data_IF_779306012531
#
_entry.id   IF_779306012531
#
_cell.length_a   1.000
_cell.length_b   1.000
_cell.length_c   1.000
_cell.angle_alpha   90.00
_cell.angle_beta   90.00
_cell.angle_gamma   90.00
#
_symmetry.space_group_name_H-M   'P 1'
#
loop_
_entity.id
_entity.type
_entity.pdbx_description
1 polymer ?
#
# COMPACT_ATOMS: atom_id res chain seq x y z
N UNK A 1 -18.29 -11.38 -23.52
CA UNK A 1 -17.13 -11.90 -23.59
C UNK A 1 -17.08 -10.72 -22.92
N UNK A 2 -16.07 -11.17 -21.59
CA UNK A 2 -15.11 -10.80 -20.23
C UNK A 2 -13.96 -10.03 -20.86
N UNK A 3 -13.93 -8.30 -20.23
CA UNK A 3 -12.53 -7.77 -20.98
C UNK A 3 -11.72 -8.50 -20.44
N UNK A 4 -10.63 -8.34 -21.47
CA UNK A 4 -9.23 -8.66 -21.43
C UNK A 4 -8.27 -7.28 -21.40
N UNK A 5 -7.75 -7.56 -20.57
CA UNK A 5 -6.67 -6.06 -20.18
C UNK A 5 -5.35 -5.82 -20.47
N UNK A 6 -4.78 -5.02 -21.89
CA UNK A 6 -3.54 -5.17 -21.85
C UNK A 6 -2.74 -4.87 -21.00
N UNK A 7 -1.61 -4.84 -21.75
CA UNK A 7 -0.18 -4.26 -20.83
C UNK A 7 0.33 -3.46 -21.16
N UNK A 8 1.01 -2.41 -20.82
CA UNK A 8 1.27 -1.31 -21.35
C UNK A 8 2.99 -1.08 -21.50
N UNK A 9 3.13 -1.15 -23.10
CA UNK A 9 4.88 -1.02 -23.61
C UNK A 9 5.30 -0.72 -24.29
N UNK A 10 6.66 0.25 -24.22
CA UNK A 10 7.05 1.07 -25.69
C UNK A 10 5.53 2.20 -25.86
N UNK A 11 5.11 2.89 -25.17
CA UNK A 11 3.72 3.60 -25.43
C UNK A 11 2.82 3.06 -26.25
N UNK A 12 2.54 1.63 -26.12
CA UNK A 12 1.52 1.04 -26.94
C UNK A 12 0.75 -0.07 -25.79
N UNK A 13 -0.52 -0.64 -26.13
CA UNK A 13 -1.05 -1.45 -25.25
C UNK A 13 -1.03 -2.55 -26.70
N UNK A 14 -0.89 -3.48 -25.51
CA UNK A 14 0.14 -5.09 -26.32
C UNK A 14 -1.01 -6.07 -25.73
N UNK A 15 -0.30 -7.31 -26.59
CA UNK A 15 -1.46 -8.35 -25.78
C UNK A 15 -0.28 -9.21 -25.65
N UNK A 16 -0.25 -10.39 -24.51
CA UNK A 16 0.56 -11.24 -24.21
C UNK A 16 0.83 -12.33 -25.67
N UNK A 17 1.96 -12.52 -26.21
CA UNK A 17 1.99 -13.29 -27.22
C UNK A 17 1.93 -15.11 -26.59
N UNK A 18 1.85 -15.12 -25.81
CA UNK A 18 1.66 -16.28 -24.87
C UNK A 18 -0.08 -16.68 -24.81
N UNK A 19 -0.76 -16.12 -25.18
CA UNK A 19 -2.64 -15.71 -25.03
C UNK A 19 -2.88 -16.15 -23.50
N UNK A 20 -1.77 -16.30 -22.56
CA UNK A 20 -2.07 -16.57 -20.75
C UNK A 20 -2.89 -15.34 -20.82
N UNK A 21 -4.01 -15.78 -19.76
CA UNK A 21 -4.34 -14.22 -19.05
C UNK A 21 -4.63 -14.72 -17.83
N UNK A 22 -5.14 -13.89 -16.16
CA UNK A 22 -5.62 -14.13 -15.17
C UNK A 22 -6.87 -13.34 -14.85
N UNK A 23 -7.77 -14.39 -14.63
CA UNK A 23 -8.90 -13.69 -14.10
C UNK A 23 -9.02 -13.06 -13.03
N UNK A 24 -9.61 -11.84 -13.50
CA UNK A 24 -9.52 -11.37 -11.30
C UNK A 24 -11.42 -11.19 -11.34
N UNK A 25 -11.37 -11.66 -9.96
CA UNK A 25 -12.43 -12.00 -9.35
C UNK A 25 -12.64 -11.55 -8.34
N UNK A 26 -13.94 -10.85 -8.18
CA UNK A 26 -14.30 -9.67 -7.11
C UNK A 26 -14.32 -10.29 -6.17
N UNK A 27 -13.95 -9.85 -4.68
CA UNK A 27 -13.95 -10.27 -3.31
C UNK A 27 -15.40 -10.32 -2.71
N UNK A 28 -16.82 -9.68 -3.21
CA UNK A 28 -17.89 -9.71 -3.57
C UNK A 28 -19.23 -10.33 -3.86
N UNK A 29 -18.54 -9.72 -5.15
CA UNK A 29 -19.57 -10.25 -6.24
C UNK A 29 -19.19 -12.06 -6.74
N UNK A 30 -18.06 -12.31 -6.53
CA UNK A 30 -17.60 -14.17 -6.57
C UNK A 30 -17.65 -14.55 -7.64
N UNK A 31 -17.52 -13.68 -8.98
CA UNK A 31 -17.38 -13.94 -9.94
C UNK A 31 -15.90 -12.60 -10.85
N UNK A 32 -15.83 -13.62 -11.80
CA UNK A 32 -14.77 -12.59 -12.67
C UNK A 32 -15.33 -11.11 -13.13
N UNK A 33 -14.31 -10.14 -13.09
CA UNK A 33 -14.84 -9.25 -13.61
C UNK A 33 -13.72 -8.42 -15.01
N UNK A 34 -13.16 -9.38 -15.19
CA UNK A 34 -12.01 -9.34 -16.60
C UNK A 34 -11.00 -10.02 -16.27
N UNK A 35 -10.15 -9.86 -16.78
CA UNK A 35 -8.82 -10.81 -16.83
C UNK A 35 -7.33 -9.90 -17.52
N UNK A 36 -6.85 -9.79 -17.15
CA UNK A 36 -5.46 -9.01 -17.29
C UNK A 36 -4.38 -10.28 -17.93
N UNK A 37 -3.55 -9.62 -18.77
CA UNK A 37 -2.42 -10.96 -19.74
C UNK A 37 -1.60 -11.38 -18.23
N UNK A 38 -1.09 -12.06 -18.67
CA UNK A 38 0.28 -13.11 -17.78
C UNK A 38 1.59 -13.40 -18.62
N UNK A 39 2.20 -11.93 -18.53
CA UNK A 39 3.38 -12.10 -19.13
C UNK A 39 4.47 -13.26 -19.08
N UNK A 40 5.39 -13.06 -20.05
CA UNK A 40 6.29 -14.29 -20.11
C UNK A 40 8.02 -14.00 -19.64
N UNK A 41 8.56 -14.58 -18.82
CA UNK A 41 9.45 -13.59 -18.56
C UNK A 41 10.06 -12.63 -19.42
N UNK A 42 10.40 -13.60 -21.09
CA UNK A 42 11.05 -12.65 -22.20
C UNK A 42 9.91 -10.79 -22.48
N UNK A 43 8.36 -11.38 -22.15
CA UNK A 43 7.73 -9.78 -22.19
C UNK A 43 8.34 -9.13 -21.15
N UNK A 44 8.62 -9.57 -20.53
CA UNK A 44 9.17 -8.35 -18.92
C UNK A 44 10.27 -7.88 -19.69
N UNK A 45 11.15 -8.95 -20.00
CA UNK A 45 12.68 -8.43 -20.51
C UNK A 45 12.68 -7.43 -21.51
N UNK A 46 11.83 -7.67 -22.21
CA UNK A 46 11.68 -6.63 -23.07
C UNK A 46 11.00 -5.13 -22.95
N UNK A 47 10.07 -5.09 -21.82
CA UNK A 47 9.62 -3.97 -21.21
C UNK A 47 10.74 -3.40 -20.31
N UNK A 48 11.75 -4.19 -19.76
CA UNK A 48 12.77 -3.61 -19.27
C UNK A 48 14.37 -2.70 -20.02
N UNK A 49 14.22 -3.51 -21.03
CA UNK A 49 14.78 -2.92 -22.37
C UNK A 49 14.22 -1.97 -23.13
N UNK A 50 13.11 -2.25 -22.93
CA UNK A 50 12.39 -0.42 -23.19
C UNK A 50 12.56 0.73 -22.20
N UNK A 51 12.32 0.37 -21.10
CA UNK A 51 12.71 1.66 -19.94
C UNK A 51 14.55 1.82 -20.31
N UNK A 52 14.96 1.00 -20.09
CA UNK A 52 16.43 1.34 -20.48
C UNK A 52 17.18 2.23 -21.38
N UNK A 53 16.30 1.99 -22.19
CA UNK A 53 16.83 2.92 -23.97
C UNK A 53 15.99 3.96 -23.39
N UNK A 54 14.84 4.07 -22.84
CA UNK A 54 14.13 5.50 -22.86
C UNK A 54 14.44 6.36 -21.70
N UNK A 55 15.62 5.79 -20.61
CA UNK A 55 16.37 6.24 -19.47
C UNK A 55 16.79 7.64 -19.92
N UNK A 56 17.95 7.36 -21.00
CA UNK A 56 18.89 8.66 -21.31
C UNK A 56 18.14 10.12 -21.57
N UNK A 57 17.67 9.76 -22.45
CA UNK A 57 16.43 11.17 -22.46
C UNK A 57 15.55 11.69 -21.86
N UNK A 58 14.99 10.53 -20.63
CA UNK A 58 14.23 11.08 -20.28
C UNK A 58 14.87 11.83 -18.65
N UNK A 59 16.38 11.02 -18.37
CA UNK A 59 17.27 11.71 -17.47
C UNK A 59 17.29 13.36 -17.88
N UNK A 60 17.72 13.53 -19.16
CA UNK A 60 18.00 14.56 -19.88
C UNK A 60 17.13 15.37 -19.62
N UNK A 61 15.88 15.43 -19.75
CA UNK A 61 14.87 16.17 -19.67
C UNK A 61 14.62 17.14 -18.48
N UNK A 62 14.19 18.35 -19.04
CA UNK A 62 14.40 19.23 -16.90
C UNK A 62 13.42 18.90 -16.63
N UNK A 63 13.12 18.96 -15.12
CA UNK A 63 12.52 18.63 -14.04
C UNK A 63 10.58 19.79 -14.39
N UNK A 64 11.19 20.51 -14.98
CA UNK A 64 9.66 21.46 -15.03
C UNK A 64 9.26 20.43 -16.86
N UNK A 65 9.61 20.23 -17.46
CA UNK A 65 9.13 19.61 -18.53
C UNK A 65 8.96 18.08 -18.34
N UNK A 66 9.36 17.47 -17.22
CA UNK A 66 8.72 16.15 -16.43
C UNK A 66 7.22 16.50 -15.80
N UNK A 67 7.39 17.60 -15.33
CA UNK A 67 6.06 18.13 -14.10
C UNK A 67 4.61 18.65 -14.89
N UNK A 68 4.92 18.76 -16.04
CA UNK A 68 3.66 18.85 -17.16
C UNK A 68 3.15 17.66 -17.19
N UNK A 69 3.70 16.00 -17.52
CA UNK A 69 3.13 15.30 -17.75
C UNK A 69 2.78 14.62 -16.13
N UNK A 70 3.18 14.66 -15.18
CA UNK A 70 2.68 14.50 -14.14
C UNK A 70 1.28 14.75 -14.03
N UNK A 71 1.35 16.60 -13.77
CA UNK A 71 0.47 17.69 -13.82
C UNK A 71 -0.57 16.96 -14.60
N UNK A 72 -0.53 17.02 -15.81
CA UNK A 72 -1.68 16.41 -16.76
C UNK A 72 -1.99 14.72 -16.19
N UNK A 73 -1.52 13.58 -15.85
CA UNK A 73 -1.65 12.12 -14.96
C UNK A 73 -2.68 12.52 -13.96
N UNK A 74 -2.23 13.60 -13.56
CA UNK A 74 -2.98 13.80 -12.06
C UNK A 74 -4.67 14.35 -12.44
N UNK A 75 -4.80 15.19 -13.54
CA UNK A 75 -5.93 16.11 -14.66
C UNK A 75 -6.59 14.83 -14.92
N UNK A 76 -5.84 14.00 -15.67
CA UNK A 76 -6.76 13.16 -16.28
C UNK A 76 -7.18 11.55 -15.13
N UNK A 77 -6.79 11.56 -14.20
CA UNK A 77 -7.35 10.36 -12.91
C UNK A 77 -8.55 11.14 -12.22
N UNK A 78 -8.36 12.94 -12.67
CA UNK A 78 -9.68 13.11 -11.40
C UNK A 78 -10.77 13.10 -12.52
N UNK A 79 -10.16 13.24 -14.01
CA UNK A 79 -11.45 12.67 -14.92
C UNK A 79 -12.04 11.73 -14.75
N UNK A 80 -11.31 10.46 -14.52
CA UNK A 80 -11.50 8.91 -14.99
C UNK A 80 -12.03 8.57 -13.37
N UNK A 81 -12.52 9.65 -12.37
CA UNK A 81 -12.49 9.38 -11.03
C UNK A 81 -13.88 7.96 -10.91
N UNK A 82 -14.56 8.59 -11.26
CA UNK A 82 -16.22 7.64 -11.46
C UNK A 82 -15.95 6.33 -11.63
N UNK A 83 -15.10 6.25 -13.02
CA UNK A 83 -14.96 4.94 -13.53
C UNK A 83 -13.81 3.72 -12.67
N UNK A 84 -12.61 4.75 -11.90
CA UNK A 84 -11.46 4.07 -11.35
C UNK A 84 -12.34 3.66 -10.21
N UNK A 85 -12.88 4.59 -9.17
CA UNK A 85 -13.96 3.89 -8.40
C UNK A 85 -14.34 3.09 -8.40
N UNK A 86 -15.25 2.32 -9.04
CA UNK A 86 -16.30 1.60 -9.57
C UNK A 86 -15.34 0.27 -9.96
N UNK A 87 -14.48 0.04 -10.51
CA UNK A 87 -13.39 -0.84 -10.72
C UNK A 87 -12.84 -1.31 -9.19
N UNK A 88 -12.15 -0.36 -8.55
CA UNK A 88 -11.96 -0.71 -7.41
C UNK A 88 -12.95 -1.26 -6.56
N UNK A 89 -13.76 -0.55 -6.28
CA UNK A 89 -14.82 -1.41 -5.27
C UNK A 89 -15.51 -2.57 -6.04
N UNK A 90 -15.46 -2.93 -7.08
CA UNK A 90 -15.57 -4.74 -7.73
C UNK A 90 -14.40 -5.39 -7.60
N UNK A 91 -13.20 -4.72 -8.22
CA UNK A 91 -12.03 -5.12 -8.30
C UNK A 91 -11.43 -5.75 -6.73
N UNK A 92 -11.50 -5.27 -5.49
CA UNK A 92 -10.47 -5.36 -4.00
C UNK A 92 -11.53 -5.05 -2.90
N UNK A 93 -12.90 -4.89 -3.54
CA UNK A 93 -14.23 -4.67 -2.39
C UNK A 93 -14.01 -3.27 -1.79
N UNK A 94 -13.35 -2.49 -1.95
CA UNK A 94 -13.37 -1.17 -1.55
C UNK A 94 -14.59 -0.42 -1.76
N UNK A 95 -15.27 0.32 -0.27
CA UNK A 95 -16.60 0.95 -0.80
C UNK A 95 -16.41 2.53 -1.47
N UNK A 96 -17.11 2.73 -2.47
CA UNK A 96 -17.31 3.52 -3.60
C UNK A 96 -16.93 4.48 -3.17
N UNK A 97 -17.57 5.41 -2.02
CA UNK A 97 -17.01 6.66 -1.92
C UNK A 97 -15.46 6.71 -1.29
N UNK A 98 -14.93 5.80 -1.06
CA UNK A 98 -13.49 5.82 0.11
C UNK A 98 -12.93 5.43 -1.50
N UNK A 99 -13.17 4.45 -2.37
CA UNK A 99 -12.73 4.59 -3.75
C UNK A 99 -12.29 5.86 -4.23
N UNK A 100 -13.49 6.57 -4.66
CA UNK A 100 -13.65 8.56 -4.38
C UNK A 100 -12.46 8.75 -4.13
N UNK A 101 -12.59 8.97 -2.78
CA UNK A 101 -11.93 9.59 -2.11
C UNK A 101 -10.15 9.25 -2.33
N UNK A 102 -9.89 7.73 -2.56
CA UNK A 102 -8.65 7.29 -2.84
C UNK A 102 -7.93 8.20 -4.42
N UNK A 103 -8.67 8.53 -5.46
CA UNK A 103 -8.16 9.13 -6.76
C UNK A 103 -8.29 10.25 -6.23
N UNK A 104 -8.80 10.85 -5.64
CA UNK A 104 -8.60 12.59 -5.42
C UNK A 104 -7.74 12.60 -4.59
N UNK A 105 -7.22 11.98 -3.79
CA UNK A 105 -5.71 12.39 -2.78
C UNK A 105 -4.86 11.57 -3.64
N UNK A 106 -5.16 10.82 -4.21
CA UNK A 106 -4.08 10.60 -5.65
C UNK A 106 -3.74 11.67 -6.14
N UNK A 107 -4.50 12.12 -6.87
CA UNK A 107 -4.15 13.58 -7.91
C UNK A 107 -3.19 14.60 -7.01
N UNK A 108 -3.77 15.11 -5.57
CA UNK A 108 -3.35 15.50 -4.97
C UNK A 108 -1.90 15.27 -4.56
N UNK A 109 -1.82 13.98 -4.23
CA UNK A 109 -0.30 13.31 -3.73
C UNK A 109 0.71 13.65 -4.85
N UNK A 110 0.45 13.21 -5.91
CA UNK A 110 0.88 13.73 -7.36
C UNK A 110 1.24 15.17 -8.22
N UNK A 111 0.95 16.16 -7.66
CA UNK A 111 0.74 17.19 -7.87
C UNK A 111 1.91 17.81 -6.34
N UNK A 112 1.56 17.38 -5.11
CA UNK A 112 2.47 17.71 -3.77
C UNK A 112 4.09 17.19 -4.56
N UNK A 113 3.74 16.09 -4.77
CA UNK A 113 5.44 15.21 -5.64
C UNK A 113 5.88 16.19 -6.07
N UNK A 114 4.87 16.83 -7.57
CA UNK A 114 6.10 17.21 -8.25
C UNK A 114 6.49 18.68 -7.80
N UNK A 115 5.30 19.51 -6.81
CA UNK A 115 5.89 20.42 -6.08
C UNK A 115 7.49 20.62 -5.52
N UNK A 116 7.24 19.95 -4.78
CA UNK A 116 8.64 19.07 -3.80
C UNK A 116 9.65 18.45 -4.46
N UNK A 117 9.69 17.95 -5.33
CA UNK A 117 10.68 17.49 -6.77
C UNK A 117 11.62 18.67 -7.48
N UNK A 118 10.64 19.86 -7.73
CA UNK A 118 10.86 21.25 -8.09
C UNK A 118 12.13 21.79 -7.22
N UNK A 119 11.88 21.93 -5.66
CA UNK A 119 12.73 22.23 -4.58
C UNK A 119 13.91 21.48 -4.61
N UNK A 120 14.35 20.24 -5.16
CA UNK A 120 15.21 19.33 -4.62
C UNK A 120 16.53 20.29 -5.11
N UNK A 121 17.34 20.53 -4.96
CA UNK A 121 18.59 21.43 -5.18
C UNK A 121 19.62 20.47 -4.94
N UNK A 122 20.99 20.98 -5.89
CA UNK A 122 22.19 19.97 -5.28
C UNK A 122 22.86 21.25 -3.96
N UNK A 123 23.96 21.04 -3.56
CA UNK A 123 25.01 21.69 -2.55
C UNK A 123 26.25 21.87 -3.28
N UNK A 124 26.93 23.29 -2.71
CA UNK A 124 28.03 23.73 -3.14
C UNK A 124 28.84 24.67 -2.29
N UNK A 125 30.10 23.44 -1.82
CA UNK A 125 30.81 23.47 -0.26
C UNK A 125 32.05 23.70 -0.61
N UNK A 126 32.23 24.56 0.19
CA UNK A 126 34.10 25.22 -0.09
C UNK A 126 34.63 24.43 0.43
N UNK A 127 36.16 24.33 0.01
CA UNK A 127 37.09 23.73 0.61
C UNK A 127 37.35 23.95 1.58
N UNK A 128 37.71 25.45 1.90
CA UNK A 128 37.87 25.47 3.28
C UNK A 128 37.00 25.17 4.63
N UNK A 129 36.25 24.91 4.44
CA UNK A 129 35.57 24.14 5.74
C UNK A 129 35.34 22.97 6.25
N UNK A 130 36.87 21.80 5.35
CA UNK A 130 36.84 20.90 5.67
C UNK A 130 38.58 21.00 6.66
N UNK A 131 38.93 19.98 7.51
CA UNK A 131 40.53 20.19 7.64
C UNK A 131 41.43 20.06 6.83
N UNK A 132 42.55 20.64 6.58
CA UNK A 132 43.20 20.49 5.42
C UNK A 132 43.10 20.56 4.04
N UNK A 133 41.48 21.03 4.01
CA UNK A 133 41.02 21.64 2.55
C UNK A 133 41.85 23.07 2.52
N UNK A 134 41.13 23.86 1.20
CA UNK A 134 41.81 25.22 0.86
C UNK A 134 40.85 25.85 -0.16
N UNK A 135 40.65 27.18 0.16
CA UNK A 135 39.64 27.96 -0.81
C UNK A 135 39.62 28.07 -2.44
N UNK A 136 40.85 27.08 -3.25
CA UNK A 136 41.22 26.48 -4.18
C UNK A 136 39.58 25.00 -4.52
N UNK A 137 39.73 24.39 -3.43
CA UNK A 137 38.89 23.34 -3.91
C UNK A 137 37.33 24.01 -3.62
N UNK A 138 36.34 23.42 -4.66
CA UNK A 138 35.00 23.44 -4.83
C UNK A 138 34.56 22.19 -4.78
N UNK A 139 33.55 21.63 -3.72
CA UNK A 139 32.91 20.36 -4.31
C UNK A 139 31.32 21.14 -4.64
N UNK A 140 30.63 20.63 -5.64
CA UNK A 140 29.36 20.98 -6.13
C UNK A 140 28.51 19.29 -6.38
N UNK A 141 27.54 19.24 -5.43
CA UNK A 141 27.04 17.86 -5.21
C UNK A 141 25.48 17.98 -5.97
N UNK A 142 25.37 17.04 -6.71
CA UNK A 142 24.15 17.31 -7.79
C UNK A 142 23.63 15.57 -7.50
N UNK A 143 21.80 15.51 -7.60
CA UNK A 143 20.92 14.46 -7.49
C UNK A 143 20.90 14.30 -8.90
N UNK A 144 21.05 13.21 -9.14
CA UNK A 144 20.95 12.31 -10.53
C UNK A 144 20.07 11.21 -10.17
N UNK A 145 19.48 10.53 -11.30
CA UNK A 145 18.48 9.39 -11.40
C UNK A 145 19.27 8.10 -11.29
N UNK A 146 18.63 7.17 -10.61
CA UNK A 146 19.26 5.63 -10.53
C UNK A 146 19.45 5.13 -12.12
N UNK A 147 18.11 5.23 -12.91
CA UNK A 147 17.97 4.24 -14.08
C UNK A 147 16.41 3.83 -14.05
N UNK A 148 16.60 2.72 -14.10
CA UNK A 148 15.06 1.86 -14.19
C UNK A 148 14.50 1.36 -12.59
N UNK A 149 13.46 1.86 -12.19
CA UNK A 149 12.57 1.60 -11.05
C UNK A 149 12.11 0.47 -11.15
N UNK A 150 11.96 -0.68 -10.71
CA UNK A 150 10.60 -1.45 -10.09
C UNK A 150 10.07 -1.21 -9.02
N UNK A 151 8.61 -0.65 -9.47
CA UNK A 151 7.60 -0.43 -8.93
C UNK A 151 6.75 -1.48 -8.59
N UNK A 152 6.36 -1.96 -7.08
CA UNK A 152 5.57 -2.65 -7.16
C UNK A 152 4.38 -2.47 -6.04
N UNK A 153 3.01 -2.19 -6.24
CA UNK A 153 1.94 -2.17 -5.40
C UNK A 153 1.20 -2.91 -4.86
N UNK A 154 0.58 -2.68 -3.52
CA UNK A 154 -0.51 -3.78 -3.38
C UNK A 154 -2.11 -3.75 -3.88
N UNK A 155 -2.90 -4.26 -2.88
CA UNK A 155 -3.99 -4.20 -3.71
C UNK A 155 -5.39 -3.50 -2.92
N UNK A 156 -4.40 -3.37 -1.95
CA UNK A 156 -5.52 -2.16 -0.36
C UNK A 156 -6.03 -0.71 -1.07
N UNK A 157 -4.89 -0.21 -1.55
CA UNK A 157 -4.93 1.11 -2.04
C UNK A 157 -4.26 1.10 -3.71
N UNK A 158 -5.11 0.31 -4.62
CA UNK A 158 -4.21 0.22 -5.82
C UNK A 158 -3.77 1.57 -6.78
N UNK A 159 -4.06 2.50 -6.78
CA UNK A 159 -4.24 4.03 -6.96
C UNK A 159 -3.28 4.42 -6.50
N UNK A 160 -3.63 5.07 -5.31
CA UNK A 160 -2.54 5.85 -4.32
C UNK A 160 -1.46 4.79 -4.34
N UNK A 161 -1.21 4.15 -3.81
CA UNK A 161 0.01 3.48 -3.09
C UNK A 161 1.08 3.38 -4.56
N UNK A 162 0.45 2.78 -5.79
CA UNK A 162 1.03 2.58 -6.90
C UNK A 162 1.53 4.65 -7.42
N UNK A 163 0.81 5.44 -7.14
CA UNK A 163 1.44 6.54 -7.52
C UNK A 163 1.78 7.39 -6.45
N UNK A 164 2.17 7.13 -5.68
CA UNK A 164 3.40 7.22 -4.45
C UNK A 164 4.98 6.47 -5.14
N UNK A 165 4.68 5.49 -5.38
CA UNK A 165 5.52 5.06 -6.15
C UNK A 165 6.24 5.57 -7.47
N UNK A 166 5.40 5.78 -8.52
CA UNK A 166 5.38 6.20 -9.88
C UNK A 166 5.89 7.66 -10.09
N UNK A 167 4.96 8.39 -9.02
CA UNK A 167 5.26 9.96 -9.25
C UNK A 167 6.38 10.36 -8.64
N UNK A 168 7.53 10.12 -7.52
CA UNK A 168 8.50 10.37 -7.28
C UNK A 168 9.84 9.77 -8.31
N UNK A 169 9.40 8.73 -8.77
CA UNK A 169 10.75 7.75 -9.58
C UNK A 169 10.49 8.26 -11.04
N UNK A 170 9.48 9.00 -11.64
CA UNK A 170 9.05 9.73 -12.89
C UNK A 170 9.95 10.84 -12.95
N UNK A 171 9.09 12.14 -11.54
CA UNK A 171 9.61 13.43 -11.97
C UNK A 171 11.46 13.56 -11.25
N UNK A 172 11.93 12.34 -10.95
CA UNK A 172 13.02 12.98 -10.86
C UNK A 172 14.22 12.25 -11.25
N UNK A 173 13.48 12.23 -12.74
CA UNK A 173 13.77 11.24 -13.92
C UNK A 173 14.35 9.62 -14.01
N UNK A 174 14.07 8.97 -13.64
CA UNK A 174 13.96 7.28 -13.58
C UNK A 174 12.78 7.22 -14.41
N UNK A 175 12.81 6.12 -14.87
CA UNK A 175 12.29 5.41 -15.89
C UNK A 175 11.76 4.18 -15.12
N UNK A 176 10.46 3.70 -15.63
CA UNK A 176 9.79 2.82 -13.81
C UNK A 176 9.37 1.47 -14.77
N UNK A 177 9.20 -0.04 -14.37
CA UNK A 177 8.66 -0.92 -15.04
C UNK A 177 7.47 -0.91 -13.07
N UNK A 178 6.18 -0.72 -13.69
CA UNK A 178 5.45 -0.95 -12.92
C UNK A 178 4.54 -2.38 -12.69
N UNK A 179 4.54 -3.24 -12.04
CA UNK A 179 3.96 -4.22 -11.36
C UNK A 179 2.74 -4.18 -10.60
N UNK A 180 1.69 -4.04 -10.74
CA UNK A 180 0.37 -3.93 -9.21
C UNK A 180 0.33 -5.38 -9.11
N UNK A 181 -0.34 -5.17 -8.11
CA UNK A 181 -0.70 -6.46 -7.06
C UNK A 181 -1.50 -7.34 -8.32
N UNK A 182 -1.52 -8.55 -7.84
CA UNK A 182 -2.53 -9.58 -9.50
C UNK A 182 -4.03 -8.96 -9.04
N UNK A 183 -4.46 -9.06 -7.86
CA UNK A 183 -5.97 -8.15 -7.07
C UNK A 183 -5.79 -6.91 -7.00
N UNK A 184 -6.11 -5.99 -8.28
CA UNK A 184 -5.72 -4.39 -8.18
C UNK A 184 -4.78 -4.06 -9.49
N UNK A 185 -4.73 -5.13 -10.28
CA UNK A 185 -3.72 -5.07 -11.69
C UNK A 185 -5.28 -4.49 -12.74
N UNK A 186 -6.23 -4.34 -12.73
CA UNK A 186 -7.32 -4.03 -14.01
C UNK A 186 -7.02 -2.34 -13.55
N UNK A 187 -7.30 -1.79 -11.80
CA UNK A 187 -7.11 -0.61 -11.55
C UNK A 187 -5.96 -0.29 -11.47
N UNK A 188 -4.63 -0.52 -11.46
CA UNK A 188 -3.32 -0.69 -12.12
C UNK A 188 -3.39 -0.35 -13.93
N UNK A 189 -4.20 -0.38 -14.49
CA UNK A 189 -3.82 -0.46 -15.87
C UNK A 189 -4.65 0.74 -16.42
N UNK A 190 -6.13 0.72 -15.39
CA UNK A 190 -6.55 2.23 -15.95
C UNK A 190 -6.07 3.58 -15.43
N UNK A 191 -5.26 3.31 -14.43
CA UNK A 191 -4.19 4.26 -13.93
C UNK A 191 -3.74 4.53 -15.18
N UNK A 192 -2.97 3.58 -15.08
CA UNK A 192 -1.97 3.80 -16.79
C UNK A 192 -2.81 4.25 -18.04
N UNK A 193 -3.64 3.87 -18.17
CA UNK A 193 -4.16 5.03 -19.54
C UNK A 193 -4.81 6.10 -18.94
N UNK A 194 -4.89 6.31 -18.23
CA UNK A 194 -5.01 8.29 -17.49
C UNK A 194 -3.44 8.81 -17.98
N UNK A 195 -2.01 8.05 -17.81
CA UNK A 195 -1.32 8.50 -17.82
C UNK A 195 -0.82 8.69 -19.38
N UNK A 196 -1.45 7.61 -19.93
CA UNK A 196 -0.63 7.16 -21.41
C UNK A 196 -1.71 8.55 -21.84
N UNK A 197 -2.86 8.82 -22.09
CA UNK A 197 -3.48 10.31 -22.54
C UNK A 197 -2.70 11.51 -22.08
N UNK A 198 -1.38 11.53 -21.95
CA UNK A 198 -0.37 12.95 -21.40
C UNK A 198 0.25 12.75 -22.75
N UNK A 199 0.55 11.55 -23.77
CA UNK A 199 1.47 11.60 -24.70
C UNK A 199 3.14 11.49 -23.54
N UNK A 200 2.94 10.69 -22.50
CA UNK A 200 4.66 10.44 -22.01
C UNK A 200 5.26 9.82 -22.93
N UNK A 201 6.68 10.29 -22.81
CA UNK A 201 7.54 9.13 -24.04
C UNK A 201 7.96 8.04 -23.76
N UNK A 202 7.64 7.15 -25.26
CA UNK A 202 7.55 5.36 -24.71
C UNK A 202 8.68 5.29 -23.87
N UNK A 203 8.10 4.12 -23.22
CA UNK A 203 9.47 3.27 -22.71
C UNK A 203 9.95 3.94 -21.49
N UNK A 204 9.55 5.49 -20.92
CA UNK A 204 9.72 6.11 -19.79
C UNK A 204 8.45 4.77 -18.88
N UNK A 205 7.55 4.97 -19.20
CA UNK A 205 6.53 3.59 -17.82
C UNK A 205 6.25 2.64 -18.73
N UNK A 206 6.37 1.42 -18.30
CA UNK A 206 5.73 -0.29 -18.97
C UNK A 206 5.17 -0.59 -17.84
N UNK A 207 3.94 -1.15 -17.80
CA UNK A 207 3.31 -1.79 -17.15
C UNK A 207 3.25 -3.24 -17.07
N UNK A 208 3.64 -4.10 -16.16
CA UNK A 208 3.61 -5.40 -16.71
C UNK A 208 2.70 -6.30 -15.55
N UNK A 209 1.98 -7.16 -16.13
CA UNK A 209 0.74 -7.51 -15.31
C UNK A 209 1.20 -9.38 -15.42
N UNK A 210 1.37 -10.26 -14.55
CA UNK A 210 1.85 -11.66 -14.04
C UNK A 210 1.19 -11.59 -12.73
N UNK A 211 1.52 -13.17 -12.57
CA UNK A 211 1.55 -13.56 -10.88
C UNK A 211 3.11 -13.52 -10.21
N UNK A 212 3.13 -13.09 -9.20
CA UNK A 212 4.30 -13.13 -8.44
C UNK A 212 5.23 -13.83 -8.33
N UNK A 213 4.65 -15.02 -8.32
CA UNK A 213 5.23 -16.38 -7.95
C UNK A 213 6.16 -17.22 -9.28
N UNK A 214 5.42 -16.07 -10.57
CA UNK A 214 6.28 -16.43 -11.77
C UNK A 214 7.13 -15.48 -12.57
N UNK A 215 7.02 -14.30 -12.60
CA UNK A 215 7.49 -12.74 -12.91
C UNK A 215 8.41 -12.39 -12.13
N UNK A 216 7.69 -12.36 -10.35
CA UNK A 216 8.26 -11.24 -9.35
C UNK A 216 9.86 -11.87 -8.90
N UNK A 217 10.32 -12.83 -8.87
CA UNK A 217 12.06 -13.41 -8.89
C UNK A 217 12.98 -12.72 -9.76
N UNK A 218 12.13 -12.96 -11.17
CA UNK A 218 13.16 -12.43 -12.38
C UNK A 218 12.99 -11.40 -12.40
N UNK A 219 12.17 -10.00 -12.04
CA UNK A 219 12.17 -8.59 -12.44
C UNK A 219 13.16 -8.03 -10.89
N UNK A 220 13.30 -8.87 -9.69
CA UNK A 220 13.95 -8.67 -8.68
C UNK A 220 15.63 -8.69 -8.94
N UNK A 221 16.23 -10.00 -9.70
CA UNK A 221 17.25 -10.25 -9.73
C UNK A 221 17.77 -9.89 -11.14
N UNK A 222 16.65 -9.06 -11.86
CA UNK A 222 17.21 -8.11 -13.12
C UNK A 222 18.10 -7.28 -13.53
N UNK A 223 19.57 -7.84 -14.28
CA UNK A 223 20.65 -6.50 -13.53
C UNK A 223 20.81 -5.20 -14.24
N UNK A 224 19.48 -5.20 -15.24
CA UNK A 224 18.92 -3.67 -15.75
C UNK A 224 17.98 -2.60 -14.39
N UNK A 225 17.76 -3.48 -13.34
CA UNK A 225 16.87 -2.40 -12.22
C UNK A 225 17.64 -1.72 -11.61
N UNK A 226 17.92 -1.04 -11.36
CA UNK A 226 18.62 0.02 -10.50
C UNK A 226 18.00 0.49 -9.25
N UNK A 227 16.48 0.45 -8.79
CA UNK A 227 15.75 0.26 -7.80
C UNK A 227 14.24 -0.43 -7.57
N UNK A 228 14.35 -0.82 -6.56
CA UNK A 228 12.89 -1.73 -6.19
C UNK A 228 12.15 -0.85 -5.14
N UNK A 229 10.89 -0.30 -5.46
CA UNK A 229 10.14 0.27 -4.79
C UNK A 229 8.52 -0.74 -4.36
N UNK A 230 8.31 -1.26 -3.12
CA UNK A 230 7.43 -2.36 -3.14
C UNK A 230 7.10 -2.16 -2.07
N UNK A 231 5.27 -1.99 -2.06
CA UNK A 231 4.59 -1.95 -0.69
C UNK A 231 3.76 -3.10 -0.61
N UNK A 232 3.74 -4.20 0.21
CA UNK A 232 3.02 -5.52 0.52
C UNK A 232 3.40 -6.26 1.88
N UNK A 233 3.04 -7.51 1.82
CA UNK A 233 3.30 -8.10 3.01
C UNK A 233 4.66 -8.16 3.19
N UNK A 234 5.18 -8.33 4.41
CA UNK A 234 6.42 -8.62 5.21
C UNK A 234 7.47 -9.88 4.79
N UNK A 235 6.81 -10.69 4.62
CA UNK A 235 7.23 -12.23 4.08
C UNK A 235 7.94 -11.95 2.96
N UNK A 236 7.04 -11.06 1.74
CA UNK A 236 7.56 -10.65 0.51
C UNK A 236 7.94 -9.82 0.47
N UNK A 237 8.46 -8.63 1.44
CA UNK A 237 9.32 -7.88 1.31
C UNK A 237 10.99 -8.48 1.37
N UNK A 238 10.57 -9.15 2.73
CA UNK A 238 12.07 -10.26 3.39
C UNK A 238 12.07 -10.47 1.90
N UNK A 239 11.55 -11.48 1.27
CA UNK A 239 12.03 -12.39 -0.18
C UNK A 239 12.65 -11.38 -0.76
N UNK A 240 12.06 -10.09 -1.29
CA UNK A 240 12.70 -9.07 -2.17
C UNK A 240 14.32 -8.85 -1.58
N UNK A 241 14.27 -8.58 -0.02
CA UNK A 241 15.67 -8.14 0.44
C UNK A 241 16.52 -9.30 -0.08
N UNK A 242 16.47 -10.49 0.28
CA UNK A 242 17.04 -11.81 0.17
C UNK A 242 17.76 -12.03 -1.54
N UNK A 243 16.93 -11.91 -2.00
CA UNK A 243 17.05 -11.90 -4.17
C UNK A 243 17.39 -10.58 -4.65
N UNK A 244 16.94 -9.53 -4.30
CA UNK A 244 18.03 -8.16 -4.76
C UNK A 244 19.77 -8.21 -4.57
N UNK A 245 19.66 -7.36 -5.78
CA UNK A 245 21.33 -7.37 -5.70
C UNK A 245 21.83 -6.17 -4.60
N UNK A 246 22.99 -5.64 -4.80
CA UNK A 246 23.42 -4.27 -4.42
C UNK A 246 22.50 -3.48 -4.86
N UNK A 247 21.42 -3.03 -5.13
CA UNK A 247 20.48 -1.89 -5.05
C UNK A 247 20.25 -1.43 -4.05
N UNK A 248 19.63 -0.13 -4.23
CA UNK A 248 18.29 0.46 -2.78
C UNK A 248 17.22 -0.32 -3.00
N UNK A 249 16.67 -0.58 -1.76
CA UNK A 249 15.32 -0.71 -1.68
C UNK A 249 14.58 -0.17 -1.14
N UNK A 250 13.38 0.62 -1.40
CA UNK A 250 12.42 1.55 -0.51
C UNK A 250 11.13 0.40 -0.06
N UNK A 251 10.97 0.44 0.96
CA UNK A 251 9.91 -1.06 1.67
C UNK A 251 9.11 -0.44 2.36
N UNK A 252 7.72 -0.65 1.88
CA UNK A 252 6.85 -0.21 3.00
C UNK A 252 5.83 -1.91 3.18
N UNK A 253 5.87 -2.17 4.48
CA UNK A 253 5.78 -3.89 4.69
C UNK A 253 4.64 -3.38 5.89
N UNK A 254 4.09 -4.51 6.58
CA UNK A 254 2.99 -4.83 7.18
C UNK A 254 3.37 -3.75 8.19
N UNK A 255 2.22 -3.74 9.22
CA UNK A 255 2.21 -3.28 10.69
C UNK A 255 1.41 -3.76 11.93
N UNK A 256 1.84 -3.16 13.10
CA UNK A 256 1.25 -3.87 14.30
C UNK A 256 0.85 -2.65 15.23
N UNK A 257 0.33 -1.70 15.00
CA UNK A 257 0.34 -0.09 15.23
C UNK A 257 -0.51 -0.55 16.45
N UNK A 258 0.20 0.19 17.49
CA UNK A 258 -0.59 0.19 18.66
C UNK A 258 -1.77 1.76 18.92
N UNK A 259 -2.61 1.48 19.76
CA UNK A 259 -3.26 2.58 20.56
C UNK A 259 -2.45 2.73 21.84
N UNK A 260 -1.83 3.45 22.31
CA UNK A 260 -1.77 3.54 23.66
C UNK A 260 -2.48 4.65 24.39
N UNK A 261 -3.35 3.90 25.63
CA UNK A 261 -4.37 4.73 26.33
C UNK A 261 -3.88 5.07 28.14
N UNK A 262 -3.82 6.42 28.33
CA UNK A 262 -3.54 6.74 28.96
C UNK A 262 -4.44 6.85 30.25
N UNK A 263 -4.23 6.67 31.52
CA UNK A 263 -5.21 6.72 32.99
C UNK A 263 -5.96 8.29 32.36
N UNK A 264 -5.68 9.24 32.18
CA UNK A 264 -5.77 10.57 32.08
C UNK A 264 -6.72 10.98 30.44
N UNK A 265 -6.35 9.81 29.54
CA UNK A 265 -6.95 9.93 28.51
C UNK A 265 -8.49 10.47 28.16
N UNK A 266 -9.00 11.30 27.10
CA UNK A 266 -9.89 11.18 26.58
C UNK A 266 -10.68 10.20 26.16
N UNK A 267 -11.71 9.37 26.70
CA UNK A 267 -11.85 8.20 26.49
C UNK A 267 -12.97 8.10 25.28
N UNK A 268 -14.01 9.22 25.09
CA UNK A 268 -14.95 8.97 24.16
C UNK A 268 -14.17 9.61 22.82
N UNK A 269 -13.07 10.27 23.00
CA UNK A 269 -12.28 10.89 21.51
C UNK A 269 -11.61 9.42 21.62
N UNK A 270 -10.82 9.01 22.61
CA UNK A 270 -9.94 7.75 21.87
C UNK A 270 -10.75 6.72 21.39
N UNK A 271 -11.90 6.74 21.89
CA UNK A 271 -12.90 5.18 21.32
C UNK A 271 -13.54 5.28 20.35
N UNK A 272 -14.11 6.98 19.27
CA UNK A 272 -13.88 7.08 18.46
C UNK A 272 -13.00 6.78 17.46
N UNK A 273 -11.87 7.72 17.61
CA UNK A 273 -11.09 7.31 17.25
C UNK A 273 -9.95 5.82 16.54
N UNK A 274 -10.08 4.96 17.53
CA UNK A 274 -9.58 4.01 17.41
C UNK A 274 -10.78 2.87 16.92
N UNK A 275 -11.74 3.09 16.49
CA UNK A 275 -13.14 2.06 15.89
C UNK A 275 -12.45 3.05 14.51
N UNK A 276 -12.71 4.17 14.32
CA UNK A 276 -12.09 4.47 12.80
C UNK A 276 -10.84 4.12 12.77
N UNK A 277 -9.56 4.01 13.23
CA UNK A 277 -8.32 3.64 12.48
C UNK A 277 -8.43 1.99 12.26
N UNK A 278 -9.24 1.38 13.29
CA UNK A 278 -8.78 -0.29 13.42
C UNK A 278 -10.10 -0.37 12.66
N UNK A 279 -11.08 -0.27 11.63
CA UNK A 279 -12.06 -0.92 11.46
C UNK A 279 -12.34 -0.52 9.96
N UNK A 280 -11.90 0.96 9.61
CA UNK A 280 -11.98 0.98 8.14
C UNK A 280 -11.19 0.52 7.30
N UNK A 281 -12.60 0.39 6.34
CA UNK A 281 -12.05 -0.58 4.77
C UNK A 281 -11.73 -1.91 5.46
N UNK A 282 -12.88 -2.41 6.43
CA UNK A 282 -12.77 -3.71 7.29
C UNK A 282 -11.35 -3.95 7.78
N UNK A 283 -10.51 -2.98 8.08
CA UNK A 283 -8.94 -3.40 8.68
C UNK A 283 -7.96 -3.77 7.60
N UNK A 284 -7.94 -3.96 6.54
CA UNK A 284 -7.17 -4.05 5.58
C UNK A 284 -6.23 -2.89 4.79
N UNK A 285 -5.62 -2.03 5.96
CA UNK A 285 -4.66 -1.12 5.97
C UNK A 285 -3.32 -1.65 7.34
N UNK A 286 -2.24 -0.87 6.57
CA UNK A 286 -1.26 -1.13 6.84
C UNK A 286 -0.91 -0.09 8.14
N UNK A 287 -1.43 0.93 8.08
CA UNK A 287 -1.83 1.89 9.28
C UNK A 287 -2.91 1.51 10.01
N UNK A 288 -3.49 0.78 9.68
CA UNK A 288 -4.60 0.24 10.99
C UNK A 288 -4.30 0.16 12.31
N UNK A 289 -4.77 0.59 13.61
CA UNK A 289 -4.72 0.16 14.67
C UNK A 289 -4.93 -0.82 14.84
N UNK A 290 -4.11 -2.13 15.46
CA UNK A 290 -4.45 -3.68 14.97
C UNK A 290 -4.16 -4.14 16.93
N UNK A 291 -3.81 -3.27 17.62
CA UNK A 291 -4.12 -3.61 19.08
C UNK A 291 -3.95 -2.13 20.06
N UNK A 292 -4.76 -2.32 20.95
CA UNK A 292 -5.14 -1.25 21.77
C UNK A 292 -4.47 -1.52 23.17
N UNK A 293 -2.96 -1.04 23.88
CA UNK A 293 -2.49 -1.06 25.11
C UNK A 293 -3.04 -0.19 26.18
N UNK A 294 -4.19 -0.63 26.65
CA UNK A 294 -4.96 0.33 27.78
C UNK A 294 -4.36 0.53 29.40
N UNK A 295 -4.62 1.64 30.13
CA UNK A 295 -4.27 1.28 31.48
C UNK A 295 -4.81 0.76 32.03
N UNK A 296 -5.00 -0.06 32.98
CA UNK A 296 -6.36 -1.15 33.63
C UNK A 296 -6.96 0.02 34.32
N UNK A 297 -6.84 0.92 34.77
CA UNK A 297 -8.00 1.58 35.62
C UNK A 297 -9.08 2.29 34.74
N UNK A 298 -9.01 2.65 33.31
CA UNK A 298 -9.99 3.23 32.47
C UNK A 298 -10.26 1.78 31.50
N UNK A 299 -9.75 0.88 31.45
CA UNK A 299 -10.26 0.04 30.97
C UNK A 299 -11.25 -0.56 30.43
N UNK A 300 -12.13 -0.86 31.50
CA UNK A 300 -13.73 -1.22 31.40
C UNK A 300 -14.48 -0.23 30.95
N UNK A 301 -14.36 0.89 31.06
CA UNK A 301 -14.85 2.09 30.63
C UNK A 301 -14.67 2.03 29.17
N UNK A 302 -13.29 2.47 29.00
CA UNK A 302 -12.84 2.49 27.46
C UNK A 302 -13.49 0.88 26.01
N UNK A 303 -13.14 0.01 26.70
CA UNK A 303 -13.91 -0.84 26.08
C UNK A 303 -15.67 -1.56 26.21
N UNK A 304 -16.09 -0.41 26.67
CA UNK A 304 -17.52 -0.77 26.69
C UNK A 304 -17.82 0.54 25.95
N UNK A 305 -17.33 1.53 25.64
CA UNK A 305 -16.79 3.17 25.15
C UNK A 305 -16.67 2.47 23.26
N UNK A 306 -15.40 1.53 23.14
CA UNK A 306 -15.11 0.84 21.75
C UNK A 306 -16.34 0.22 21.14
N UNK A 307 -17.11 -1.04 22.25
CA UNK A 307 -18.04 -1.54 22.07
C UNK A 307 -18.96 -0.66 21.47
N UNK A 308 -19.56 0.25 21.73
CA UNK A 308 -20.94 0.96 21.73
C UNK A 308 -20.65 1.74 20.22
N UNK A 309 -19.33 2.05 19.82
CA UNK A 309 -18.81 2.73 18.30
C UNK A 309 -18.58 1.69 17.51
N UNK A 310 -18.15 0.52 17.86
CA UNK A 310 -18.61 -1.00 17.08
C UNK A 310 -19.52 -1.29 16.80
N UNK A 311 -20.67 -1.20 17.30
CA UNK A 311 -22.09 -1.91 17.32
C UNK A 311 -22.83 -0.63 16.08
N UNK A 312 -22.05 0.61 15.66
CA UNK A 312 -22.78 1.93 14.81
C UNK A 312 -21.85 1.00 12.92
N UNK A 313 -21.09 0.03 13.23
CA UNK A 313 -20.57 0.15 11.53
C UNK A 313 -21.61 -0.74 11.28
N UNK A 314 -21.54 -0.48 9.73
CA UNK A 314 -22.02 -0.91 8.38
C UNK A 314 -21.68 -2.06 8.32
N UNK A 315 -22.30 -3.40 8.00
CA UNK A 315 -21.80 -4.38 7.38
C UNK A 315 -22.26 -4.95 6.11
N UNK A 316 -21.87 -4.91 4.85
CA UNK A 316 -22.26 -5.41 4.02
C UNK A 316 -21.89 -5.24 2.61
N UNK A 317 -22.34 -5.01 1.66
CA UNK A 317 -22.00 -4.15 0.31
C UNK A 317 -20.91 -3.05 0.42
N UNK A 318 -20.03 -3.30 -0.84
CA UNK A 318 -18.82 -1.79 -0.99
C UNK A 318 -19.93 -0.67 -2.06
N UNK A 319 -20.87 -1.40 -2.40
CA UNK A 319 -22.01 -0.43 -3.16
C UNK A 319 -22.61 0.09 -2.10
N UNK A 320 -22.92 -0.13 -1.20
CA UNK A 320 -23.94 0.41 -0.24
C UNK A 320 -23.02 1.34 0.64
N UNK A 321 -21.95 1.33 0.46
CA UNK A 321 -20.51 2.38 1.36
C UNK A 321 -20.59 1.37 2.53
N UNK A 322 -20.53 0.41 2.90
CA UNK A 322 -20.37 -0.59 4.45
C UNK A 322 -19.10 -0.28 4.56
N UNK A 323 -18.78 0.42 6.29
CA UNK A 323 -17.64 0.07 6.87
C UNK A 323 -16.83 -0.93 6.36
N UNK A 324 -17.63 -1.92 7.00
CA UNK A 324 -16.73 -3.26 6.90
C UNK A 324 -17.85 -4.18 5.81
N UNK A 325 -16.86 -4.53 4.85
CA UNK A 325 -16.60 -4.93 3.65
C UNK A 325 -15.89 -6.53 3.16
N UNK A 326 -16.38 -7.14 2.41
CA UNK A 326 -15.87 -8.77 2.03
C UNK A 326 -14.07 -8.71 2.51
N UNK A 327 -12.95 -9.52 3.11
CA UNK A 327 -11.73 -9.18 2.40
C UNK A 327 -11.57 -9.85 1.13
N UNK A 328 -10.25 -9.40 1.15
CA UNK A 328 -10.38 -9.42 -0.21
C UNK A 328 -10.00 -10.95 -0.91
N UNK A 329 -10.30 -11.99 -0.14
CA UNK A 329 -10.17 -13.15 -0.49
C UNK A 329 -10.56 -14.10 0.78
N UNK A 330 -10.77 -15.41 0.35
CA UNK A 330 -11.09 -16.52 1.83
C UNK A 330 -9.83 -16.82 2.81
N UNK A 331 -8.56 -17.14 1.69
CA UNK A 331 -7.38 -17.20 2.80
C UNK A 331 -6.81 -16.40 3.23
N UNK A 332 -7.01 -14.90 3.32
CA UNK A 332 -7.35 -13.60 3.98
C UNK A 332 -8.29 -13.68 5.24
N UNK A 333 -9.31 -14.52 5.36
CA UNK A 333 -10.13 -14.49 5.77
C UNK A 333 -10.52 -15.48 7.07
N UNK A 334 -9.65 -16.95 6.72
CA UNK A 334 -8.88 -18.09 7.49
C UNK A 334 -7.96 -17.19 8.32
N UNK A 335 -7.06 -16.63 7.70
CA UNK A 335 -6.24 -16.21 8.63
C UNK A 335 -6.18 -15.41 9.72
N UNK A 336 -7.24 -14.48 9.47
CA UNK A 336 -7.91 -13.52 10.60
C UNK A 336 -8.82 -14.05 11.55
N UNK A 337 -9.20 -15.24 11.11
CA UNK A 337 -10.41 -16.13 11.78
C UNK A 337 -9.21 -17.16 12.73
N UNK A 338 -8.26 -17.78 12.16
CA UNK A 338 -7.55 -18.82 13.05
C UNK A 338 -6.63 -17.78 13.88
N UNK A 339 -6.84 -16.35 13.72
CA UNK A 339 -6.14 -15.77 14.97
C UNK A 339 -7.42 -15.43 16.12
N UNK A 340 -8.13 -15.01 15.78
CA UNK A 340 -9.35 -14.94 16.87
C UNK A 340 -9.67 -16.02 17.44
N UNK A 341 -9.48 -17.18 17.13
CA UNK A 341 -9.62 -18.62 17.70
C UNK A 341 -8.80 -18.91 18.76
N UNK A 342 -7.20 -18.57 18.41
CA UNK A 342 -5.92 -18.62 18.74
C UNK A 342 -6.09 -17.70 19.87
N UNK A 343 -6.86 -16.36 19.76
CA UNK A 343 -6.66 -15.75 20.93
C UNK A 343 -8.23 -16.70 22.24
N UNK A 344 -9.34 -16.80 21.44
CA UNK A 344 -10.16 -17.53 22.46
C UNK A 344 -10.02 -18.58 23.01
N UNK A 345 -9.07 -19.64 22.29
CA UNK A 345 -8.86 -20.67 23.13
C UNK A 345 -7.76 -20.55 24.41
N UNK A 346 -7.23 -19.62 24.24
CA UNK A 346 -5.71 -18.98 25.31
C UNK A 346 -6.76 -18.02 26.44
N UNK A 347 -7.76 -17.65 25.98
CA UNK A 347 -8.70 -16.83 27.26
C UNK A 347 -8.71 -15.82 27.11
N UNK A 348 -8.38 -15.08 25.87
CA UNK A 348 -9.41 -14.07 25.25
C UNK A 348 -10.83 -13.78 25.64
N UNK A 349 -11.46 -12.98 26.17
CA UNK A 349 -12.49 -12.32 26.43
C UNK A 349 -13.63 -11.97 24.54
N UNK A 350 -14.46 -12.57 24.40
CA UNK A 350 -14.77 -11.92 23.29
C UNK A 350 -16.01 -11.08 23.55
N UNK A 351 -15.90 -9.62 23.21
CA UNK A 351 -16.51 -8.87 23.78
C UNK A 351 -17.76 -8.53 22.69
N UNK A 352 -17.43 -8.67 21.52
CA UNK A 352 -18.33 -8.42 19.96
C UNK A 352 -17.88 -9.29 19.21
N UNK A 353 -18.78 -9.91 17.91
CA UNK A 353 -18.45 -10.44 17.08
C UNK A 353 -18.30 -11.80 16.72
N UNK A 354 -17.12 -12.17 16.34
CA UNK A 354 -16.63 -13.41 15.56
C UNK A 354 -17.63 -14.50 15.10
N UNK A 355 -18.33 -13.68 14.00
CA UNK A 355 -19.32 -14.08 13.05
C UNK A 355 -18.48 -14.00 11.34
N UNK A 356 -18.71 -14.92 10.68
CA UNK A 356 -17.94 -14.91 9.64
C UNK A 356 -19.15 -15.33 8.48
N UNK A 357 -19.23 -14.53 7.19
CA UNK A 357 -19.58 -15.13 6.18
C UNK A 357 -19.01 -15.21 4.79
N UNK A 358 -18.04 -16.44 4.77
CA UNK A 358 -17.22 -16.83 2.92
C UNK A 358 -15.76 -16.09 3.83
N UNK A 359 -15.56 -15.01 3.13
CA UNK A 359 -14.61 -13.86 3.34
C UNK A 359 -15.04 -12.43 4.09
N UNK A 360 -16.25 -12.49 4.57
CA UNK A 360 -17.04 -11.45 5.14
C UNK A 360 -16.75 -11.64 6.37
N UNK A 361 -15.64 -10.86 7.29
CA UNK A 361 -15.48 -10.90 8.48
C UNK A 361 -16.42 -9.77 9.25
N UNK A 362 -17.11 -9.98 10.27
CA UNK A 362 -17.80 -9.03 11.18
C UNK A 362 -16.76 -8.35 12.60
N UNK A 363 -17.16 -7.09 12.54
CA UNK A 363 -16.41 -6.58 12.92
C UNK A 363 -15.88 -7.27 14.71
N UNK A 364 -14.78 -7.71 15.06
CA UNK A 364 -14.39 -8.64 15.92
C UNK A 364 -13.88 -7.61 17.19
N UNK A 365 -14.06 -7.59 18.47
CA UNK A 365 -13.82 -6.94 19.85
C UNK A 365 -13.10 -7.84 20.54
N UNK A 366 -12.25 -8.23 20.87
CA UNK A 366 -11.38 -8.96 21.94
C UNK A 366 -10.73 -8.33 23.16
N UNK A 367 -11.03 -8.44 24.53
CA UNK A 367 -10.30 -8.62 25.97
C UNK A 367 -9.47 -9.25 26.31
N UNK A 368 -8.66 -8.67 26.99
CA UNK A 368 -7.50 -9.47 28.02
C UNK A 368 -6.90 -10.25 27.33
N UNK A 369 -6.37 -9.89 25.80
CA UNK A 369 -5.57 -10.41 25.17
C UNK A 369 -3.88 -10.54 26.00
N UNK A 370 -3.52 -11.30 25.97
CA UNK A 370 -2.39 -11.85 26.29
C UNK A 370 -1.00 -11.82 25.69
N UNK A 371 -0.17 -11.76 26.13
CA UNK A 371 1.73 -11.93 24.97
C UNK A 371 1.66 -13.04 24.54
N UNK A 372 0.74 -14.06 24.90
CA UNK A 372 0.78 -15.37 24.49
C UNK A 372 0.14 -15.77 23.39
N UNK A 373 -0.83 -14.97 22.69
CA UNK A 373 -1.83 -14.79 21.95
C UNK A 373 -1.06 -14.35 20.77
N UNK A 374 -1.25 -15.04 19.59
CA UNK A 374 -0.89 -14.83 17.82
C UNK A 374 -1.23 -13.46 17.79
N UNK A 375 -2.32 -12.82 18.15
CA UNK A 375 -3.30 -11.72 17.44
C UNK A 375 -2.32 -10.57 18.39
N UNK A 376 -1.80 -10.71 19.91
CA UNK A 376 -0.64 -9.50 20.09
C UNK A 376 0.31 -9.30 19.14
N UNK A 377 0.50 -10.05 18.52
CA UNK A 377 1.96 -9.71 17.40
C UNK A 377 1.64 -9.74 15.88
N UNK A 378 1.22 -10.67 15.12
CA UNK A 378 0.49 -10.93 14.00
C UNK A 378 0.00 -9.96 13.53
N UNK A 379 -0.06 -9.55 12.64
CA UNK A 379 -1.02 -8.20 11.65
C UNK A 379 -2.18 -9.22 11.43
N UNK A 380 -3.22 -8.80 11.55
CA UNK A 380 -4.50 -9.50 10.98
C UNK A 380 -4.79 -8.96 9.48
N UNK A 381 -4.74 -7.87 9.06
CA UNK A 381 -5.05 -7.36 8.00
C UNK A 381 -6.98 -7.45 7.88
N UNK A 382 -7.46 -7.18 9.05
CA UNK A 382 -8.92 -7.72 8.84
C UNK A 382 -9.57 -6.87 10.02
N UNK A 383 -10.88 -7.26 10.25
CA UNK A 383 -11.65 -6.28 11.27
C UNK A 383 -11.48 -6.95 12.94
N UNK A 384 -10.40 -7.29 13.25
CA UNK A 384 -10.67 -7.38 14.24
C UNK A 384 -9.28 -6.77 15.41
N UNK A 385 -10.04 -6.21 16.51
CA UNK A 385 -9.17 -5.45 17.29
C UNK A 385 -8.95 -5.96 18.73
N UNK A 386 -7.84 -6.58 18.89
CA UNK A 386 -7.26 -7.04 20.29
C UNK A 386 -7.05 -5.78 21.38
N UNK A 387 -7.38 -6.14 22.74
CA UNK A 387 -7.36 -5.53 23.64
C UNK A 387 -6.23 -5.73 24.90
N UNK A 388 -4.92 -5.72 24.73
CA UNK A 388 -4.11 -5.71 26.11
C UNK A 388 -4.24 -4.69 27.13
N UNK A 389 -4.18 -5.40 28.70
CA UNK A 389 -4.50 -4.26 29.57
C UNK A 389 -3.05 -3.95 30.45
N UNK A 390 -2.55 -2.75 30.49
CA UNK A 390 -1.28 -2.74 31.13
C UNK A 390 -1.17 -2.17 32.39
N UNK A 391 0.05 -1.99 33.21
CA UNK A 391 -0.35 -1.71 34.54
C UNK A 391 0.49 -0.25 34.37
N UNK A 392 1.21 0.70 33.54
CA UNK A 392 1.75 1.42 33.56
C UNK A 392 1.88 1.58 32.30
N UNK A 393 2.00 3.14 31.74
CA UNK A 393 2.54 3.75 30.05
C UNK A 393 3.76 3.08 29.75
N UNK A 394 5.10 2.53 31.26
CA UNK A 394 6.44 2.21 30.68
C UNK A 394 6.04 0.95 30.04
N UNK A 395 5.15 -0.12 30.61
CA UNK A 395 4.38 -1.55 30.26
C UNK A 395 3.84 -1.40 28.87
N UNK A 396 3.08 -0.47 28.69
CA UNK A 396 2.42 -0.20 27.28
C UNK A 396 3.71 0.28 25.94
N UNK A 397 4.66 0.93 26.72
CA UNK A 397 5.39 1.18 25.75
C UNK A 397 6.42 0.62 25.51
N UNK A 398 6.95 -0.89 26.36
CA UNK A 398 7.63 -2.25 26.29
C UNK A 398 7.11 -2.92 25.18
N UNK A 399 5.96 -3.07 25.42
CA UNK A 399 4.69 -4.03 24.77
C UNK A 399 4.40 -3.61 23.35
N UNK A 400 4.74 -2.28 22.82
CA UNK A 400 5.02 -1.64 21.67
C UNK A 400 6.01 -1.94 20.77
N UNK A 401 7.02 -1.57 22.00
CA UNK A 401 8.40 -1.47 21.32
C UNK A 401 8.95 -3.17 21.03
N UNK A 402 8.53 -4.08 21.42
CA UNK A 402 8.75 -5.61 22.04
C UNK A 402 8.50 -6.23 20.63
N UNK A 403 7.00 -5.48 19.46
CA UNK A 403 6.94 -5.68 18.42
C UNK A 403 7.97 -5.50 17.14
N UNK A 404 7.99 -6.90 16.45
CA UNK A 404 9.03 -6.71 15.02
C UNK A 404 8.87 -5.78 13.88
N UNK A 405 7.30 -5.33 14.07
CA UNK A 405 7.18 -3.76 13.23
C UNK A 405 7.07 -2.49 14.15
N UNK A 406 6.76 -1.80 13.54
CA UNK A 406 7.32 -0.30 13.99
C UNK A 406 6.61 0.99 12.82
N UNK A 407 5.83 0.70 12.24
CA UNK A 407 5.05 1.57 11.44
C UNK A 407 4.43 2.79 11.29
N UNK A 408 3.18 2.44 12.65
CA UNK A 408 2.38 3.67 13.21
C UNK A 408 2.15 3.75 14.43
N UNK A 409 2.07 4.50 15.57
CA UNK A 409 1.88 4.34 17.07
C UNK A 409 0.49 5.62 17.15
N UNK A 410 -0.03 5.36 18.11
CA UNK A 410 -0.88 6.38 18.34
C UNK A 410 -0.97 6.26 19.73
N UNK A 411 -1.04 7.69 20.71
CA UNK A 411 -1.12 7.78 22.09
C UNK A 411 -2.15 8.47 22.35
N UNK A 412 -2.76 8.31 23.41
CA UNK A 412 -4.04 9.24 24.02
C UNK A 412 -3.70 9.45 25.24
N UNK A 413 -3.58 10.72 25.85
CA UNK A 413 -3.56 11.25 27.04
C UNK A 413 -4.36 12.87 27.53
#
# INVERSE_FOLDING_TARGET
MQTVYQYYSQGQWKSSESGETIAIVSPYLKTSIGSVQALTQDEVNQCIQSAKAAQPDWSLMSIYDRAHYLHAWADELLKMKEELATIMMKEVGKAYQDAIKEVERTADLIHYTVEEAIHLSGESLNGEHFPGGSRSKLAVIERVPLGVVLAISPFNYPVNLAAAKLAPALITGNTVIFKPATQGSISGTKMIEALAKTNLPAGVLNLVTGKGSVIGDYLIEHDDIALVTFTGGTSTGERIAQKAKMIPLVMELGGKDPAIICEDANLELAAKQIVSGAYSYSGQRCTAIKRVLVHRSVADELVSLIQSEVEKLSVGSPEDNATIVPLIDEQSADFVQGLIDDALEKGATLVLGNKREENLIYPTLLDHVTKEMRIAWEEPFGPVLPIIRVNSQEEAIEIANASEYGLQASVFT
#
